data_IF_314814562991
#
_entry.id   IF_314814562991
#
_cell.length_a   1.000
_cell.length_b   1.000
_cell.length_c   1.000
_cell.angle_alpha   90.00
_cell.angle_beta   90.00
_cell.angle_gamma   90.00
#
_symmetry.space_group_name_H-M   'P 1'
#
loop_
_entity.id
_entity.type
_entity.pdbx_description
1 polymer ?
#
# COMPACT_ATOMS: atom_id res chain seq x y z
N UNK A 1 21.92 -38.56 -2.85
CA UNK A 1 20.72 -38.04 -4.51
C UNK A 1 21.03 -36.36 -4.14
N UNK A 2 21.50 -35.95 -5.40
CA UNK A 2 22.17 -34.20 -5.87
C UNK A 2 20.51 -33.88 -6.32
N UNK A 3 20.25 -32.92 -4.89
CA UNK A 3 19.09 -31.93 -4.45
C UNK A 3 19.45 -30.67 -5.29
N UNK A 4 18.83 -30.22 -6.11
CA UNK A 4 18.45 -28.84 -6.49
C UNK A 4 17.18 -28.49 -6.19
N UNK A 5 17.82 -26.83 -6.41
CA UNK A 5 16.59 -25.66 -6.00
C UNK A 5 16.49 -24.68 -6.86
N UNK A 6 15.41 -24.53 -7.72
CA UNK A 6 15.74 -23.07 -8.03
C UNK A 6 14.59 -22.37 -8.12
N UNK A 7 14.38 -20.95 -8.33
CA UNK A 7 13.40 -20.48 -8.44
C UNK A 7 13.44 -19.79 -9.66
N UNK A 8 11.99 -20.07 -10.25
CA UNK A 8 11.37 -20.14 -11.07
C UNK A 8 10.58 -18.79 -11.56
N UNK A 9 10.61 -18.17 -12.32
CA UNK A 9 9.49 -16.72 -12.46
C UNK A 9 8.94 -16.73 -14.61
N UNK A 10 7.74 -16.79 -14.13
CA UNK A 10 6.80 -17.49 -15.26
C UNK A 10 5.88 -16.24 -15.45
N UNK A 11 5.86 -15.26 -16.85
CA UNK A 11 4.52 -14.27 -17.30
C UNK A 11 4.14 -14.97 -18.31
N UNK A 12 2.60 -14.28 -19.12
CA UNK A 12 2.21 -14.43 -19.41
C UNK A 12 0.54 -14.96 -18.92
N UNK A 13 -0.05 -15.51 -19.30
CA UNK A 13 -1.81 -15.83 -19.55
C UNK A 13 -1.50 -17.05 -18.27
N UNK A 14 -0.88 -16.70 -17.16
CA UNK A 14 -0.14 -17.62 -16.14
C UNK A 14 -0.95 -17.67 -15.00
N UNK A 15 -2.46 -16.30 -14.63
CA UNK A 15 -2.84 -16.27 -13.73
C UNK A 15 -4.59 -16.37 -14.29
N UNK A 16 -5.42 -16.89 -12.92
CA UNK A 16 -6.67 -17.08 -13.32
C UNK A 16 -6.89 -18.01 -13.67
N UNK A 17 -5.90 -19.32 -14.38
CA UNK A 17 -6.26 -20.37 -15.21
C UNK A 17 -6.11 -21.12 -14.58
N UNK A 18 -6.27 -21.42 -13.14
CA UNK A 18 -6.12 -22.67 -12.20
C UNK A 18 -4.69 -23.31 -12.14
N UNK A 19 -3.56 -22.40 -12.75
CA UNK A 19 -2.26 -22.81 -12.82
C UNK A 19 -1.51 -23.27 -11.93
N UNK A 20 -1.97 -22.41 -10.67
CA UNK A 20 -0.93 -22.26 -9.24
C UNK A 20 -1.50 -23.86 -8.60
N UNK A 21 -2.79 -24.41 -8.46
CA UNK A 21 -3.50 -25.45 -8.59
C UNK A 21 -2.68 -26.66 -8.96
N UNK A 22 -2.50 -26.52 -10.33
CA UNK A 22 -2.24 -27.81 -11.24
C UNK A 22 -0.86 -28.06 -10.71
N UNK A 23 0.31 -26.50 -10.83
CA UNK A 23 1.50 -27.14 -10.67
C UNK A 23 1.96 -27.78 -8.73
N UNK A 24 1.22 -27.38 -7.91
CA UNK A 24 0.94 -28.26 -6.56
C UNK A 24 0.38 -29.72 -6.82
N UNK A 25 -0.11 -29.88 -7.73
CA UNK A 25 -0.47 -31.08 -7.91
C UNK A 25 0.73 -32.23 -8.47
N UNK A 26 1.08 -31.64 -9.78
CA UNK A 26 2.11 -32.12 -9.96
C UNK A 26 3.15 -32.30 -9.34
N UNK A 27 3.62 -31.21 -8.32
CA UNK A 27 4.86 -31.18 -7.42
C UNK A 27 4.84 -31.95 -6.72
N UNK A 28 3.49 -32.44 -6.02
CA UNK A 28 3.61 -33.22 -5.26
C UNK A 28 3.64 -35.24 -5.82
N UNK A 29 3.11 -35.35 -7.17
CA UNK A 29 2.96 -36.54 -7.88
C UNK A 29 4.71 -36.85 -7.91
N UNK A 30 5.49 -36.33 -8.32
CA UNK A 30 7.15 -36.01 -8.85
C UNK A 30 7.82 -35.81 -7.15
N UNK A 31 7.12 -35.92 -5.90
CA UNK A 31 7.99 -35.30 -4.89
C UNK A 31 9.34 -34.09 -4.72
N UNK A 32 8.37 -32.82 -5.21
CA UNK A 32 9.26 -31.65 -5.33
C UNK A 32 8.46 -31.00 -4.37
N UNK A 33 9.21 -30.48 -3.41
CA UNK A 33 9.15 -29.79 -2.30
C UNK A 33 9.16 -27.49 -3.10
N UNK A 34 8.91 -26.92 -2.43
CA UNK A 34 8.84 -25.45 -2.28
C UNK A 34 7.52 -24.60 -2.55
N UNK A 35 6.89 -23.78 -3.20
CA UNK A 35 6.13 -23.09 -3.31
C UNK A 35 5.82 -22.18 -4.84
N UNK A 36 4.80 -21.97 -4.83
CA UNK A 36 3.92 -21.45 -5.93
C UNK A 36 3.49 -20.16 -5.75
N UNK A 37 3.66 -18.80 -5.91
CA UNK A 37 2.62 -17.73 -6.07
C UNK A 37 2.31 -16.57 -7.08
N UNK A 38 1.22 -15.98 -7.49
CA UNK A 38 0.97 -15.12 -8.29
C UNK A 38 2.01 -13.75 -7.66
N UNK A 39 2.60 -13.30 -8.71
CA UNK A 39 3.25 -11.78 -8.37
C UNK A 39 1.79 -10.61 -9.42
N UNK A 40 1.30 -9.82 -8.31
CA UNK A 40 0.27 -8.45 -9.11
C UNK A 40 1.85 -7.43 -9.45
N UNK A 41 1.59 -7.69 -10.78
CA UNK A 41 2.68 -6.30 -11.10
C UNK A 41 1.91 -5.46 -12.25
N UNK A 42 1.61 -4.49 -12.00
CA UNK A 42 0.87 -3.50 -12.97
C UNK A 42 1.27 -4.11 -14.73
N UNK A 43 0.16 -4.11 -15.14
CA UNK A 43 0.46 -4.66 -16.89
C UNK A 43 0.92 -6.00 -16.74
N UNK A 44 1.45 -7.20 -16.18
CA UNK A 44 2.12 -8.38 -16.25
C UNK A 44 1.75 -9.73 -15.32
N UNK A 45 0.68 -10.48 -15.55
CA UNK A 45 0.87 -11.50 -14.95
C UNK A 45 1.65 -12.26 -14.80
N UNK A 46 2.30 -12.57 -13.05
CA UNK A 46 3.69 -13.16 -12.77
C UNK A 46 3.29 -13.85 -12.20
N UNK A 47 3.58 -15.78 -12.24
CA UNK A 47 3.96 -16.42 -11.51
C UNK A 47 5.16 -16.65 -11.10
N UNK A 48 5.47 -16.89 -9.26
CA UNK A 48 6.87 -16.89 -8.94
C UNK A 48 6.86 -18.69 -8.05
N UNK A 49 7.63 -18.89 -8.29
CA UNK A 49 7.63 -20.31 -7.72
C UNK A 49 9.30 -20.89 -7.54
N UNK A 50 8.99 -21.72 -6.56
CA UNK A 50 10.44 -22.44 -5.99
C UNK A 50 10.54 -23.88 -6.09
N UNK A 51 11.31 -24.51 -6.53
CA UNK A 51 11.46 -25.72 -6.28
C UNK A 51 12.69 -26.47 -5.94
N UNK A 52 12.64 -27.39 -5.13
CA UNK A 52 13.84 -28.54 -4.59
C UNK A 52 13.15 -29.66 -4.55
N UNK A 53 13.90 -30.36 -4.68
CA UNK A 53 13.76 -31.75 -4.71
C UNK A 53 14.79 -32.38 -5.47
N UNK A 54 14.85 -33.49 -5.94
CA UNK A 54 16.10 -35.02 -6.74
C UNK A 54 15.98 -33.75 -8.55
N UNK A 55 16.98 -33.65 -9.01
CA UNK A 55 17.44 -32.93 -9.98
C UNK A 55 16.28 -33.37 -10.85
N UNK A 56 16.27 -35.20 -11.20
CA UNK A 56 15.22 -35.10 -12.13
C UNK A 56 13.92 -34.88 -11.77
N UNK A 57 13.76 -34.85 -10.72
CA UNK A 57 12.17 -34.82 -10.27
C UNK A 57 11.84 -33.07 -10.43
N UNK A 58 12.71 -32.31 -10.34
CA UNK A 58 12.66 -30.84 -10.26
C UNK A 58 12.66 -30.56 -12.13
N UNK A 59 13.60 -31.36 -12.86
CA UNK A 59 13.44 -31.35 -14.37
C UNK A 59 12.26 -31.67 -15.09
N UNK A 60 12.05 -32.81 -14.14
CA UNK A 60 10.09 -33.36 -15.08
C UNK A 60 9.40 -32.43 -14.39
N UNK A 61 9.45 -31.51 -13.54
CA UNK A 61 8.40 -30.84 -13.10
C UNK A 61 8.26 -29.58 -13.68
N UNK A 62 9.70 -29.07 -14.55
CA UNK A 62 10.01 -28.17 -14.64
C UNK A 62 9.60 -27.74 -16.43
N UNK A 63 9.69 -29.22 -17.14
CA UNK A 63 9.35 -29.59 -18.63
C UNK A 63 7.48 -29.38 -18.17
N UNK A 64 7.01 -30.10 -17.11
CA UNK A 64 5.68 -30.19 -17.38
C UNK A 64 4.61 -28.88 -17.17
N UNK A 65 5.96 -27.98 -16.61
CA UNK A 65 5.24 -26.45 -16.68
C UNK A 65 5.20 -25.48 -17.84
N UNK A 66 6.51 -25.83 -18.49
CA UNK A 66 7.01 -25.46 -19.28
C UNK A 66 5.40 -25.43 -20.52
N UNK A 67 4.82 -26.81 -20.19
CA UNK A 67 3.63 -26.90 -21.48
C UNK A 67 2.23 -26.63 -20.94
N UNK A 68 2.72 -25.97 -19.85
CA UNK A 68 1.34 -25.61 -19.19
C UNK A 68 0.15 -26.48 -18.60
N UNK A 69 -0.88 -25.55 -18.13
CA UNK A 69 -2.13 -26.88 -17.98
C UNK A 69 -3.19 -26.84 -19.15
N UNK A 70 -3.06 -26.58 -20.09
CA UNK A 70 -3.78 -26.06 -21.37
C UNK A 70 -4.79 -24.85 -21.38
N UNK A 71 -4.96 -24.66 -20.51
CA UNK A 71 -5.79 -22.66 -20.20
C UNK A 71 -4.65 -22.03 -19.63
N UNK A 72 -3.26 -22.22 -19.13
CA UNK A 72 -2.16 -21.26 -19.21
C UNK A 72 -1.23 -21.31 -20.80
N UNK A 73 -0.56 -19.79 -20.79
CA UNK A 73 -0.06 -19.66 -21.96
C UNK A 73 1.43 -18.94 -21.57
N UNK A 74 2.31 -19.22 -21.78
CA UNK A 74 3.84 -18.99 -21.25
C UNK A 74 4.35 -18.14 -21.65
N UNK A 75 4.52 -16.55 -22.03
CA UNK A 75 5.75 -15.56 -22.46
C UNK A 75 7.02 -15.52 -22.06
N UNK A 76 7.06 -15.83 -21.12
CA UNK A 76 8.56 -15.98 -20.55
C UNK A 76 8.90 -16.67 -19.42
N UNK A 77 10.10 -17.30 -19.33
CA UNK A 77 10.37 -18.24 -17.83
C UNK A 77 11.81 -17.63 -17.99
N UNK A 78 12.03 -17.13 -16.80
CA UNK A 78 13.22 -17.08 -15.92
C UNK A 78 13.67 -18.41 -14.76
N UNK A 79 14.77 -18.84 -14.84
CA UNK A 79 15.10 -20.00 -14.52
C UNK A 79 16.68 -20.02 -13.45
N UNK A 80 16.19 -19.56 -12.05
CA UNK A 80 17.78 -19.19 -11.27
C UNK A 80 18.26 -19.99 -10.24
N UNK A 81 19.27 -20.45 -10.21
CA UNK A 81 19.69 -21.44 -8.62
C UNK A 81 19.51 -20.54 -8.00
N UNK A 82 18.67 -21.59 -6.88
CA UNK A 82 18.82 -20.67 -5.71
C UNK A 82 18.91 -21.63 -4.10
N UNK A 83 19.30 -21.31 -2.92
CA UNK A 83 19.31 -21.81 -1.87
C UNK A 83 18.77 -22.57 -1.45
N UNK A 84 18.64 -23.72 -1.24
CA UNK A 84 18.07 -25.05 -0.75
C UNK A 84 16.62 -24.27 0.61
N UNK A 85 15.50 -24.46 0.42
CA UNK A 85 14.56 -23.91 1.73
C UNK A 85 14.04 -25.27 2.28
N UNK A 86 14.13 -25.61 3.37
CA UNK A 86 13.89 -26.65 4.65
C UNK A 86 12.31 -26.82 4.80
N UNK A 87 11.52 -27.03 3.65
CA UNK A 87 10.27 -27.24 3.33
C UNK A 87 10.17 -28.66 3.25
N UNK A 88 9.57 -29.61 3.73
CA UNK A 88 8.68 -30.71 3.73
C UNK A 88 7.68 -31.03 2.39
N UNK A 89 7.37 -29.57 2.09
CA UNK A 89 6.05 -30.05 1.04
C UNK A 89 5.46 -28.83 -0.23
N UNK A 90 4.75 -28.90 -1.09
CA UNK A 90 4.83 -28.61 -2.06
C UNK A 90 3.37 -27.19 -1.88
N UNK A 91 3.93 -25.65 -1.66
CA UNK A 91 2.69 -24.82 -0.87
C UNK A 91 2.19 -24.00 -2.01
N UNK A 92 0.68 -23.65 -2.27
CA UNK A 92 0.13 -22.35 -2.97
C UNK A 92 0.09 -21.31 -1.91
N UNK A 93 1.27 -20.40 -2.07
CA UNK A 93 1.26 -19.06 -1.53
C UNK A 93 0.02 -18.28 -2.32
N UNK A 94 -0.86 -17.65 -2.01
CA UNK A 94 -2.36 -16.76 -2.29
C UNK A 94 -1.98 -15.40 -1.72
N UNK A 95 -1.68 -14.37 -2.20
CA UNK A 95 -1.93 -13.11 -1.98
C UNK A 95 -3.55 -12.24 -1.92
N UNK A 96 -4.06 -12.32 -1.11
CA UNK A 96 -4.89 -11.05 -0.61
C UNK A 96 -5.43 -11.74 1.02
N UNK A 97 -5.72 -12.53 1.11
CA UNK A 97 -6.47 -13.10 2.46
C UNK A 97 -5.61 -12.98 3.65
N UNK A 98 -3.97 -13.85 3.34
CA UNK A 98 -3.16 -14.19 4.26
C UNK A 98 -2.16 -12.68 4.98
N UNK A 99 -2.64 -11.92 3.71
CA UNK A 99 -1.74 -10.47 3.90
C UNK A 99 -2.05 -9.65 5.22
N UNK A 100 -3.28 -9.63 5.61
CA UNK A 100 -4.21 -9.33 7.03
C UNK A 100 -3.45 -10.29 7.88
N UNK A 101 -3.14 -11.71 7.80
CA UNK A 101 -3.07 -12.52 8.71
C UNK A 101 -1.15 -12.86 8.41
N UNK A 102 -0.31 -12.43 8.06
CA UNK A 102 0.90 -12.61 7.76
C UNK A 102 1.22 -10.75 8.35
N UNK A 103 0.71 -9.85 7.57
CA UNK A 103 0.93 -8.70 8.25
C UNK A 103 1.02 -8.64 9.63
N UNK A 104 -0.65 -8.92 10.06
CA UNK A 104 -0.70 -9.03 11.51
C UNK A 104 -0.33 -9.71 12.25
N UNK A 105 0.41 -11.40 11.69
CA UNK A 105 1.38 -11.86 12.28
C UNK A 105 2.95 -11.36 12.42
N UNK A 106 3.46 -10.60 11.02
CA UNK A 106 4.39 -10.08 11.25
C UNK A 106 4.46 -8.61 12.44
N UNK A 107 3.39 -8.28 12.19
CA UNK A 107 3.51 -6.83 13.25
C UNK A 107 2.59 -7.55 14.60
N UNK A 108 2.24 -8.50 15.07
CA UNK A 108 1.97 -9.37 16.36
C UNK A 108 3.49 -9.93 16.31
N UNK A 109 3.97 -10.69 15.73
CA UNK A 109 5.78 -10.49 16.05
C UNK A 109 6.66 -9.38 16.54
N UNK A 110 6.71 -8.52 15.50
CA UNK A 110 6.97 -7.39 16.16
C UNK A 110 6.96 -6.26 17.62
N UNK A 111 5.52 -6.59 17.65
CA UNK A 111 4.86 -6.02 18.51
C UNK A 111 4.90 -6.95 19.62
N UNK A 112 4.92 -8.25 19.44
CA UNK A 112 5.43 -9.24 20.35
C UNK A 112 6.64 -9.40 20.97
N UNK A 113 7.67 -9.38 19.79
CA UNK A 113 9.30 -8.85 20.27
C UNK A 113 9.52 -7.84 21.03
N UNK A 114 8.81 -6.64 20.92
CA UNK A 114 9.02 -5.48 21.80
C UNK A 114 7.68 -5.76 22.82
N UNK A 115 7.10 -6.29 23.01
CA UNK A 115 6.42 -7.13 24.10
C UNK A 115 7.41 -7.19 25.05
N UNK A 116 7.66 -9.04 24.28
CA UNK A 116 8.81 -9.67 25.53
C UNK A 116 9.89 -9.04 25.91
N UNK A 117 10.69 -8.15 24.53
CA UNK A 117 11.68 -7.17 25.04
C UNK A 117 11.02 -6.79 26.33
N UNK A 118 9.97 -5.61 26.37
CA UNK A 118 9.46 -4.93 27.77
C UNK A 118 9.37 -5.92 28.71
N UNK A 119 8.70 -7.20 28.79
CA UNK A 119 8.44 -8.56 29.80
C UNK A 119 9.21 -8.23 30.08
N UNK A 120 10.74 -8.92 29.07
CA UNK A 120 12.02 -9.89 29.98
C UNK A 120 12.08 -8.39 30.50
N UNK A 121 12.53 -6.96 30.35
CA UNK A 121 13.40 -6.44 31.07
C UNK A 121 12.47 -5.76 31.94
N UNK A 122 11.12 -5.94 31.84
CA UNK A 122 10.22 -5.48 33.41
C UNK A 122 11.07 -6.75 34.48
N UNK A 123 10.40 -7.86 34.05
CA UNK A 123 11.06 -9.15 34.64
C UNK A 123 12.71 -8.94 35.54
N UNK A 124 13.58 -8.51 34.81
CA UNK A 124 15.15 -7.88 35.20
C UNK A 124 14.87 -7.23 35.94
N UNK A 125 14.30 -6.20 35.73
CA UNK A 125 13.82 -4.71 36.54
C UNK A 125 13.64 -5.30 37.82
N UNK A 126 12.38 -6.24 38.14
CA UNK A 126 11.82 -6.53 39.17
C UNK A 126 12.60 -7.73 39.78
N UNK A 127 13.58 -8.59 39.52
CA UNK A 127 14.48 -9.13 39.60
C UNK A 127 15.50 -8.26 40.50
N UNK A 128 16.41 -7.58 40.17
CA UNK A 128 17.34 -6.69 40.45
C UNK A 128 16.86 -5.93 41.18
N UNK A 129 15.51 -5.26 41.61
CA UNK A 129 14.80 -4.70 42.57
C UNK A 129 14.52 -5.14 43.73
N UNK A 130 13.73 -6.54 43.88
CA UNK A 130 13.93 -7.47 44.46
C UNK A 130 15.08 -7.97 45.50
N UNK A 131 16.23 -8.46 44.63
CA UNK A 131 17.50 -8.44 45.02
C UNK A 131 18.00 -7.48 46.12
N UNK A 132 18.04 -6.35 45.42
CA UNK A 132 18.78 -4.84 46.49
C UNK A 132 17.56 -4.93 47.30
N UNK A 133 16.65 -5.32 47.67
CA UNK A 133 15.63 -5.12 48.83
C UNK A 133 15.78 -6.70 50.16
N UNK A 134 16.30 -7.06 49.15
CA UNK A 134 16.68 -8.87 49.97
C UNK A 134 18.30 -8.54 50.81
N UNK A 135 19.15 -7.49 50.09
CA UNK A 135 20.17 -7.15 51.27
C UNK A 135 20.30 -5.91 52.27
N UNK A 136 18.96 -5.36 52.13
CA UNK A 136 18.84 -4.14 53.09
C UNK A 136 17.94 -5.79 54.45
N UNK A 137 18.53 -5.67 55.18
CA UNK A 137 17.89 -6.94 56.37
C UNK A 137 17.32 -5.62 57.60
N UNK A 138 16.27 -5.17 57.12
CA UNK A 138 15.01 -4.80 58.17
C UNK A 138 14.00 -4.74 57.14
N UNK A 139 13.33 -6.01 57.90
CA UNK A 139 11.81 -6.76 57.93
C UNK A 139 10.89 -6.81 58.73
N UNK A 140 11.06 -6.17 59.59
CA UNK A 140 10.23 -6.68 60.90
C UNK A 140 9.33 -5.35 60.95
N UNK A 141 9.10 -4.82 59.63
CA UNK A 141 7.19 -3.95 60.28
C UNK A 141 7.08 -3.31 58.44
N UNK A 142 6.29 -4.85 57.87
CA UNK A 142 5.35 -4.27 56.56
C UNK A 142 4.47 -5.22 56.12
N UNK A 143 3.37 -5.96 57.15
CA UNK A 143 1.94 -6.02 56.75
C UNK A 143 1.14 -5.80 55.85
N UNK A 144 1.87 -5.00 54.68
CA UNK A 144 0.81 -3.68 53.91
C UNK A 144 1.29 -3.67 52.64
N UNK A 145 2.80 -4.31 52.44
CA UNK A 145 3.32 -3.86 51.17
C UNK A 145 2.87 -5.26 49.97
N UNK A 146 3.09 -6.23 50.88
CA UNK A 146 2.77 -7.48 50.20
C UNK A 146 1.34 -7.47 49.35
N UNK A 147 0.35 -7.02 49.63
CA UNK A 147 -1.20 -6.98 49.27
C UNK A 147 -1.08 -5.82 48.08
N UNK A 148 -0.22 -5.22 48.15
CA UNK A 148 -0.48 -3.42 47.54
C UNK A 148 0.54 -3.68 46.51
N UNK A 149 1.35 -5.05 46.21
CA UNK A 149 1.92 -5.66 45.14
C UNK A 149 1.33 -6.05 44.13
N UNK A 150 -0.07 -7.03 44.46
CA UNK A 150 -1.16 -7.71 43.93
C UNK A 150 -1.97 -6.36 42.90
N UNK A 151 -2.39 -5.53 43.89
CA UNK A 151 -3.18 -4.93 43.19
C UNK A 151 -2.47 -3.66 42.24
N UNK A 152 -1.34 -3.05 42.54
CA UNK A 152 -0.49 -2.49 41.59
C UNK A 152 -0.25 -2.72 40.44
N UNK A 153 -0.03 -4.17 40.09
CA UNK A 153 -0.07 -4.77 38.79
C UNK A 153 -1.80 -4.69 37.74
N UNK A 154 -2.82 -4.33 38.81
CA UNK A 154 -3.91 -4.20 37.94
C UNK A 154 -4.42 -3.04 37.67
N UNK A 155 -3.67 -2.23 38.23
CA UNK A 155 -3.50 -0.58 37.82
C UNK A 155 -2.71 -0.30 37.03
N UNK A 156 -1.96 -0.60 36.16
CA UNK A 156 -0.87 0.51 35.75
C UNK A 156 -1.40 1.61 34.59
N UNK A 157 -1.18 2.82 35.30
CA UNK A 157 -0.48 4.13 34.66
C UNK A 157 0.55 4.56 35.14
N UNK A 158 1.17 6.00 34.66
CA UNK A 158 1.40 6.53 33.70
C UNK A 158 3.29 6.55 33.52
N UNK A 159 3.71 5.44 33.83
CA UNK A 159 5.04 5.44 34.06
C UNK A 159 6.00 4.59 33.44
N UNK A 160 5.12 3.83 32.64
CA UNK A 160 5.85 3.20 31.66
C UNK A 160 7.90 3.73 31.04
N UNK A 161 7.43 4.86 30.79
CA UNK A 161 8.21 5.37 30.29
C UNK A 161 9.68 5.20 31.15
N UNK A 162 10.15 5.20 32.43
CA UNK A 162 10.75 4.65 33.53
C UNK A 162 11.10 3.46 33.20
N UNK A 163 10.45 2.55 33.22
CA UNK A 163 10.50 1.03 32.92
C UNK A 163 10.97 0.88 31.58
N UNK A 164 10.66 1.39 30.48
CA UNK A 164 11.55 1.61 29.15
C UNK A 164 13.20 2.57 29.05
N UNK A 165 13.25 3.61 30.05
CA UNK A 165 14.79 3.97 30.22
C UNK A 165 15.34 2.73 30.73
N UNK A 166 14.71 2.66 31.93
CA UNK A 166 16.19 0.88 32.25
C UNK A 166 16.44 -0.35 31.71
N UNK A 167 15.22 -0.53 30.68
CA UNK A 167 15.82 -1.27 29.46
C UNK A 167 16.36 -1.31 27.97
N UNK A 168 16.74 0.31 27.92
CA UNK A 168 17.55 0.84 26.75
C UNK A 168 16.48 0.48 25.80
N UNK A 169 15.29 0.69 25.55
CA UNK A 169 13.97 0.46 24.24
C UNK A 169 13.18 1.45 24.40
N UNK A 170 13.06 2.09 23.60
CA UNK A 170 11.97 3.48 23.50
C UNK A 170 10.57 2.92 22.74
N UNK A 171 9.67 3.35 23.65
CA UNK A 171 8.16 3.25 23.90
C UNK A 171 7.75 3.30 22.16
N UNK A 172 7.97 4.08 21.73
CA UNK A 172 8.24 4.21 20.01
C UNK A 172 8.72 2.88 19.40
N UNK A 173 9.68 2.11 19.97
CA UNK A 173 9.85 0.58 19.08
C UNK A 173 9.58 0.14 18.57
N UNK A 174 7.91 0.07 19.58
CA UNK A 174 6.42 -0.78 19.28
C UNK A 174 5.45 -0.35 18.16
N UNK A 175 5.77 1.02 17.88
CA UNK A 175 4.88 1.99 16.66
C UNK A 175 5.35 1.31 15.11
N UNK A 176 4.24 1.04 14.49
CA UNK A 176 4.21 0.08 13.03
C UNK A 176 2.82 0.83 12.20
N UNK A 177 3.70 1.32 11.37
CA UNK A 177 2.44 2.16 9.96
C UNK A 177 1.54 0.86 9.47
N UNK A 178 2.02 -0.61 9.44
CA UNK A 178 1.18 -1.49 8.84
C UNK A 178 0.25 -2.33 9.83
N UNK A 179 0.67 -1.69 11.10
CA UNK A 179 -0.38 -2.36 12.19
C UNK A 179 -1.39 -1.41 12.77
N UNK A 180 -0.56 0.09 12.50
CA UNK A 180 -2.18 1.09 12.74
C UNK A 180 -2.80 1.43 11.33
N UNK A 181 -2.70 1.24 10.20
CA UNK A 181 -3.49 1.09 8.98
C UNK A 181 -4.43 0.02 9.00
N UNK A 182 -3.99 -1.37 9.18
CA UNK A 182 -4.61 -2.32 9.94
C UNK A 182 -6.10 -2.40 10.81
N UNK A 183 -5.85 -1.41 12.09
CA UNK A 183 -6.70 -1.63 13.73
C UNK A 183 -7.46 -0.04 12.74
N UNK A 184 -7.02 0.53 11.87
CA UNK A 184 -8.03 1.77 11.40
C UNK A 184 -8.72 1.32 10.39
N UNK A 185 -8.34 -0.14 9.43
CA UNK A 185 -9.63 -0.46 8.66
C UNK A 185 -10.32 -1.03 9.27
N UNK A 186 -10.26 -1.30 10.77
CA UNK A 186 -11.11 -2.29 11.60
C UNK A 186 -12.14 -1.35 11.98
N UNK A 187 -11.53 -0.24 12.65
CA UNK A 187 -12.54 0.61 12.89
C UNK A 187 -13.42 1.44 12.19
N UNK A 188 -12.61 1.86 10.82
CA UNK A 188 -13.28 1.94 9.54
C UNK A 188 -15.10 0.79 9.32
N UNK A 189 -14.39 -0.40 9.03
CA UNK A 189 -15.97 -1.32 9.62
C UNK A 189 -16.82 -1.32 10.24
N UNK A 190 -16.51 -1.12 11.49
CA UNK A 190 -17.09 -1.03 13.17
C UNK A 190 -17.76 0.67 12.92
N UNK A 191 -17.54 1.93 12.41
CA UNK A 191 -17.96 2.76 11.87
C UNK A 191 -18.91 3.21 10.91
N UNK A 192 -18.53 2.18 9.91
CA UNK A 192 -19.92 2.16 8.87
C UNK A 192 -20.94 1.29 8.98
N UNK A 193 -20.80 0.30 9.89
CA UNK A 193 -22.21 -0.12 10.97
C UNK A 193 -22.74 0.41 11.69
N UNK A 194 -22.11 1.60 12.39
CA UNK A 194 -22.86 2.27 13.30
C UNK A 194 -23.39 3.68 12.76
N UNK A 195 -22.73 4.67 11.63
CA UNK A 195 -22.81 5.66 10.96
C UNK A 195 -23.67 5.63 9.79
N UNK A 196 -23.39 3.69 8.96
CA UNK A 196 -24.10 3.93 7.22
C UNK A 196 -22.62 4.25 6.21
N UNK A 197 -21.56 4.91 7.09
CA UNK A 197 -20.66 4.91 6.00
C UNK A 197 -19.23 5.10 6.90
N UNK A 198 -18.23 4.93 6.11
CA UNK A 198 -16.60 4.83 6.15
C UNK A 198 -16.63 6.14 6.59
N UNK A 199 -16.09 6.63 7.13
CA UNK A 199 -15.29 8.22 7.00
C UNK A 199 -14.26 8.86 5.69
N UNK A 200 -13.24 8.38 6.11
CA UNK A 200 -12.47 8.46 4.80
C UNK A 200 -12.21 8.48 3.65
N UNK A 201 -12.69 6.77 4.21
CA UNK A 201 -13.25 6.02 3.10
C UNK A 201 -13.67 6.49 1.53
N UNK A 202 -14.90 7.55 2.63
CA UNK A 202 -16.05 8.12 1.18
C UNK A 202 -15.44 8.85 0.08
N UNK A 203 -13.75 9.45 0.49
CA UNK A 203 -12.76 10.21 -0.38
C UNK A 203 -12.40 9.15 -1.76
N UNK A 204 -12.22 8.01 -1.67
CA UNK A 204 -11.42 7.01 -2.73
C UNK A 204 -12.55 7.12 -3.62
N UNK A 205 -13.86 7.35 -3.40
CA UNK A 205 -14.79 7.48 -4.62
C UNK A 205 -14.07 8.65 -5.38
N UNK A 206 -13.78 8.50 -6.83
CA UNK A 206 -13.27 9.25 -7.99
C UNK A 206 -14.38 10.69 -8.14
N UNK A 207 -15.47 10.66 -7.69
CA UNK A 207 -16.46 11.87 -7.92
C UNK A 207 -16.23 12.24 -6.69
N UNK A 208 -16.16 11.44 -5.39
CA UNK A 208 -16.74 12.23 -4.12
C UNK A 208 -14.90 12.66 -3.63
N UNK A 209 -14.05 12.04 -4.17
CA UNK A 209 -12.65 12.41 -4.20
C UNK A 209 -12.42 13.85 -4.67
N UNK A 210 -12.57 14.15 -6.37
CA UNK A 210 -12.98 15.27 -6.94
C UNK A 210 -13.75 16.29 -6.26
N UNK A 211 -15.01 16.25 -5.59
CA UNK A 211 -15.48 16.96 -4.88
C UNK A 211 -14.80 17.57 -3.98
N UNK A 212 -14.56 16.90 -3.10
CA UNK A 212 -13.38 17.37 -1.85
C UNK A 212 -12.21 18.26 -2.20
N UNK A 213 -11.31 17.77 -3.37
CA UNK A 213 -10.93 18.34 -3.70
C UNK A 213 -10.67 19.41 -4.44
N UNK A 214 -12.06 20.09 -5.01
CA UNK A 214 -12.44 21.84 -5.74
C UNK A 214 -12.57 22.10 -4.10
N UNK A 215 -13.60 21.70 -3.02
CA UNK A 215 -13.94 22.63 -1.85
C UNK A 215 -13.02 22.75 -1.21
N UNK A 216 -11.09 22.19 -1.24
CA UNK A 216 -10.56 22.43 -0.38
C UNK A 216 -9.59 23.29 -1.30
N UNK A 217 -10.05 23.96 -2.65
CA UNK A 217 -8.96 24.57 -3.28
C UNK A 217 -8.07 23.98 -4.14
N UNK A 218 -7.93 22.73 -4.44
CA UNK A 218 -6.94 22.17 -4.93
C UNK A 218 -7.57 21.69 -6.69
N UNK A 219 -6.49 22.21 -7.06
CA UNK A 219 -6.60 22.40 -8.85
C UNK A 219 -7.06 20.85 -8.72
N UNK A 220 -8.41 20.38 -9.96
CA UNK A 220 -8.68 18.76 -10.42
C UNK A 220 -8.75 19.21 -11.83
N UNK A 221 -8.26 17.77 -12.11
CA UNK A 221 -8.19 17.76 -14.15
C UNK A 221 -9.39 18.61 -14.59
N UNK A 222 -9.92 19.77 -15.86
CA UNK A 222 -11.08 19.76 -16.48
C UNK A 222 -11.30 18.92 -16.82
N UNK A 223 -13.09 18.47 -17.12
CA UNK A 223 -13.74 17.51 -17.70
C UNK A 223 -13.90 18.01 -18.51
N UNK A 224 -13.61 17.62 -19.79
CA UNK A 224 -14.14 18.00 -21.04
C UNK A 224 -15.16 17.59 -21.82
N UNK A 225 -15.37 16.28 -21.25
CA UNK A 225 -16.83 15.25 -21.64
C UNK A 225 -17.04 14.75 -20.80
N UNK A 226 -17.94 14.06 -20.52
CA UNK A 226 -18.54 13.31 -19.14
C UNK A 226 -19.86 12.18 -19.60
N UNK A 227 -19.48 10.72 -19.33
CA UNK A 227 -20.40 9.84 -19.26
C UNK A 227 -21.31 9.79 -21.08
N UNK A 228 -19.61 9.91 -21.76
CA UNK A 228 -19.79 9.85 -23.12
C UNK A 228 -19.92 8.58 -23.43
N UNK A 229 -20.41 7.64 -24.72
CA UNK A 229 -20.32 6.31 -25.38
C UNK A 229 -19.13 6.51 -26.14
N UNK A 230 -18.30 5.51 -26.89
CA UNK A 230 -17.52 5.34 -27.40
C UNK A 230 -17.64 6.22 -28.80
N UNK A 231 -18.91 6.26 -29.59
CA UNK A 231 -19.44 6.55 -31.03
C UNK A 231 -19.55 8.05 -30.89
N UNK A 232 -19.95 8.60 -29.54
CA UNK A 232 -20.24 10.15 -30.05
C UNK A 232 -19.09 11.02 -29.30
N UNK A 233 -18.22 10.22 -28.82
CA UNK A 233 -16.69 10.53 -28.55
C UNK A 233 -16.02 11.26 -28.92
N UNK A 234 -15.83 12.78 -28.68
CA UNK A 234 -14.51 13.58 -28.72
C UNK A 234 -13.37 13.37 -28.67
N UNK A 235 -12.32 12.92 -29.69
CA UNK A 235 -11.02 12.27 -29.35
C UNK A 235 -9.98 13.64 -29.60
N UNK A 236 -10.25 14.51 -29.01
CA UNK A 236 -9.51 15.70 -28.71
C UNK A 236 -7.77 15.55 -28.56
N UNK A 237 -7.00 16.00 -29.34
CA UNK A 237 -5.61 16.28 -28.70
C UNK A 237 -5.55 16.82 -27.40
N UNK A 238 -4.24 16.39 -26.72
CA UNK A 238 -3.71 16.72 -25.72
C UNK A 238 -5.38 16.39 -24.54
N UNK A 239 -5.48 15.06 -24.72
CA UNK A 239 -6.66 14.57 -23.45
C UNK A 239 -6.37 13.67 -22.96
N UNK A 240 -6.76 13.04 -21.67
CA UNK A 240 -6.85 11.59 -21.08
C UNK A 240 -8.67 11.74 -21.46
N UNK A 241 -8.54 9.69 -21.80
CA UNK A 241 -10.00 9.10 -21.93
C UNK A 241 -9.97 7.96 -21.03
N UNK A 242 -10.74 8.37 -20.02
CA UNK A 242 -10.92 7.48 -19.08
C UNK A 242 -12.11 6.64 -18.59
N UNK A 243 -12.54 5.27 -18.23
CA UNK A 243 -14.02 4.93 -18.01
C UNK A 243 -14.55 5.27 -16.81
N UNK A 244 -15.68 5.60 -17.20
CA UNK A 244 -16.66 6.14 -16.02
C UNK A 244 -16.86 5.33 -14.49
N UNK A 245 -16.34 3.75 -14.94
CA UNK A 245 -16.07 3.22 -13.90
C UNK A 245 -14.90 2.18 -14.04
N UNK A 246 -13.79 2.49 -13.40
CA UNK A 246 -12.76 1.33 -13.33
C UNK A 246 -11.24 1.59 -12.55
N UNK A 247 -11.06 0.68 -12.19
CA UNK A 247 -9.34 0.54 -11.27
C UNK A 247 -8.48 0.18 -12.39
N UNK A 248 -7.16 0.31 -11.38
CA UNK A 248 -5.93 -0.26 -11.95
C UNK A 248 -5.82 0.16 -13.35
N UNK A 249 -6.02 1.15 -14.16
CA UNK A 249 -5.59 2.25 -15.27
C UNK A 249 -6.14 1.53 -16.71
N UNK A 250 -7.01 0.07 -15.86
CA UNK A 250 -7.92 -0.10 -17.11
C UNK A 250 -8.46 0.46 -18.13
N UNK A 251 -8.43 1.03 -19.54
CA UNK A 251 -8.94 2.15 -20.82
C UNK A 251 -8.46 3.35 -20.46
N UNK A 252 -7.68 3.16 -19.64
CA UNK A 252 -7.32 5.22 -19.67
C UNK A 252 -6.24 5.59 -20.47
N UNK A 253 -6.26 6.27 -21.21
CA UNK A 253 -5.58 6.51 -22.17
C UNK A 253 -5.30 7.83 -22.56
N UNK A 254 -3.95 8.48 -22.91
CA UNK A 254 -3.58 9.55 -22.92
C UNK A 254 -3.77 9.77 -24.87
N UNK A 255 -4.35 11.05 -24.81
CA UNK A 255 -3.79 11.17 -26.87
C UNK A 255 -3.03 12.66 -26.88
N UNK A 256 -2.00 12.47 -26.83
CA UNK A 256 -0.84 13.77 -27.73
C UNK A 256 -1.98 14.48 -28.66
N UNK A 257 -1.75 13.42 -30.03
CA UNK A 257 -2.76 14.01 -31.27
C UNK A 257 -2.91 12.44 -31.31
N UNK A 258 -3.89 12.45 -32.68
CA UNK A 258 -4.62 11.35 -33.12
C UNK A 258 -3.56 10.03 -33.84
N UNK A 259 -2.45 10.64 -33.83
CA UNK A 259 -1.47 9.52 -34.11
C UNK A 259 -0.61 8.75 -32.84
N UNK A 260 -0.72 9.87 -32.04
CA UNK A 260 0.21 9.72 -30.66
C UNK A 260 -0.37 9.12 -29.34
N UNK A 261 -1.18 8.22 -29.11
CA UNK A 261 -1.92 7.65 -27.95
C UNK A 261 -0.94 6.58 -27.59
N UNK A 262 -1.41 6.89 -25.72
CA UNK A 262 -0.76 5.76 -24.99
C UNK A 262 -1.53 4.82 -24.22
N UNK A 263 -2.13 3.80 -24.08
CA UNK A 263 -2.54 3.24 -23.31
C UNK A 263 -1.41 2.76 -21.98
N UNK A 264 -2.53 3.67 -20.85
CA UNK A 264 -1.50 3.96 -19.70
C UNK A 264 -1.52 1.88 -19.24
N UNK A 265 -2.51 1.25 -19.42
CA UNK A 265 -2.54 0.16 -18.90
C UNK A 265 -1.06 -0.55 -19.04
N UNK A 266 -0.80 -1.12 -20.31
CA UNK A 266 0.50 -1.65 -20.81
C UNK A 266 1.19 -0.96 -21.44
N UNK A 267 1.44 0.57 -21.51
CA UNK A 267 2.52 1.62 -22.27
C UNK A 267 2.12 1.04 -23.80
N UNK A 268 1.37 0.52 -24.23
CA UNK A 268 1.09 0.07 -25.70
C UNK A 268 0.90 1.84 -26.89
N UNK A 269 1.78 1.76 -27.54
CA UNK A 269 1.54 3.41 -28.15
C UNK A 269 0.15 2.67 -29.33
N UNK A 270 -0.61 3.46 -29.51
CA UNK A 270 -1.62 3.31 -30.95
C UNK A 270 -1.47 4.32 -31.11
N UNK A 271 -1.57 4.39 -33.23
CA UNK A 271 -1.23 5.00 -33.99
C UNK A 271 -2.52 5.73 -34.87
N UNK A 272 -3.71 5.49 -34.48
CA UNK A 272 -5.15 6.13 -35.20
C UNK A 272 -6.47 5.99 -33.91
N UNK A 273 -7.01 7.04 -34.21
CA UNK A 273 -8.28 6.91 -33.45
C UNK A 273 -9.23 5.60 -33.65
N UNK A 274 -8.74 4.78 -34.75
CA UNK A 274 -9.78 3.54 -35.14
C UNK A 274 -8.51 2.18 -34.48
N UNK A 275 -7.82 2.59 -33.86
CA UNK A 275 -6.70 1.54 -33.04
C UNK A 275 -7.52 2.08 -31.38
N UNK A 276 -7.70 2.98 -31.17
CA UNK A 276 -8.04 3.59 -29.58
C UNK A 276 -9.55 2.82 -29.55
N UNK A 277 -10.37 3.16 -30.28
CA UNK A 277 -12.28 2.73 -30.23
C UNK A 277 -11.62 1.46 -30.79
N UNK A 278 -11.02 0.22 -31.05
CA UNK A 278 -10.78 -0.91 -31.22
C UNK A 278 -10.66 -1.70 -29.44
N UNK A 279 -9.74 -0.78 -29.39
CA UNK A 279 -8.87 -0.87 -27.70
C UNK A 279 -10.03 -0.78 -26.78
N UNK A 280 -10.96 0.52 -26.90
CA UNK A 280 -11.95 0.82 -25.91
C UNK A 280 -12.64 -0.35 -25.76
N UNK A 281 -13.59 -0.83 -27.25
CA UNK A 281 -14.29 -1.52 -27.65
C UNK A 281 -14.18 -2.92 -26.77
N UNK A 282 -12.70 -3.32 -26.87
CA UNK A 282 -12.11 -4.80 -26.49
C UNK A 282 -12.07 -4.51 -24.94
N UNK A 283 -11.80 -3.50 -24.20
CA UNK A 283 -11.82 -2.93 -22.71
C UNK A 283 -13.68 -2.99 -22.20
N UNK A 284 -14.37 -2.96 -22.86
CA UNK A 284 -15.83 -3.53 -22.42
C UNK A 284 -16.25 -5.29 -23.03
N UNK A 285 -15.67 -5.19 -24.08
CA UNK A 285 -16.02 -6.75 -23.88
C UNK A 285 -15.48 -7.96 -23.07
N UNK A 286 -14.18 -7.82 -22.49
CA UNK A 286 -13.94 -8.34 -21.83
C UNK A 286 -14.05 -8.23 -20.21
N UNK A 287 -14.94 -7.07 -20.41
CA UNK A 287 -15.78 -7.23 -18.43
C UNK A 287 -16.90 -6.66 -18.76
N UNK A 288 -17.81 -7.85 -18.76
CA UNK A 288 -19.60 -8.10 -19.22
C UNK A 288 -20.05 -7.22 -18.29
N UNK A 289 -19.78 -6.16 -17.25
CA UNK A 289 -20.14 -5.33 -15.87
C UNK A 289 -20.06 -3.75 -16.97
N UNK A 290 -18.69 -3.56 -17.01
CA UNK A 290 -18.58 -2.22 -18.12
C UNK A 290 -19.90 -1.65 -19.22
N UNK A 291 -20.17 -0.65 -18.09
CA UNK A 291 -20.70 0.26 -19.12
C UNK A 291 -20.26 1.05 -20.44
N UNK A 292 -20.84 1.41 -21.26
CA UNK A 292 -20.16 2.11 -22.73
C UNK A 292 -20.58 3.50 -22.14
N UNK A 293 -19.61 4.30 -21.21
CA UNK A 293 -19.70 5.54 -20.39
C UNK A 293 -18.49 6.19 -19.67
N UNK A 294 -17.69 7.34 -21.14
CA UNK A 294 -16.61 7.52 -20.76
C UNK A 294 -16.28 8.68 -20.49
N UNK A 295 -15.29 9.37 -20.05
CA UNK A 295 -14.91 10.46 -19.49
C UNK A 295 -13.43 11.22 -20.31
N UNK A 296 -13.63 12.25 -20.68
CA UNK A 296 -12.66 13.10 -21.48
C UNK A 296 -11.85 14.14 -20.32
N UNK A 297 -11.03 14.06 -19.76
CA UNK A 297 -10.75 14.98 -19.39
C UNK A 297 -9.10 15.77 -20.00
N UNK A 298 -8.65 17.26 -19.38
CA UNK A 298 -7.71 17.77 -19.84
C UNK A 298 -6.11 16.58 -19.52
N UNK A 299 -5.49 16.80 -20.51
CA UNK A 299 -4.11 16.42 -20.29
C UNK A 299 -3.48 16.91 -19.34
N UNK A 300 -2.77 16.23 -18.07
CA UNK A 300 -2.04 17.30 -17.24
C UNK A 300 -0.98 16.92 -18.00
N UNK A 301 0.30 18.19 -18.03
CA UNK A 301 1.49 18.54 -18.69
C UNK A 301 2.27 18.96 -17.16
N UNK A 302 3.97 19.02 -17.52
CA UNK A 302 4.80 18.81 -16.46
C UNK A 302 5.25 20.40 -17.19
N UNK A 303 6.46 20.85 -16.65
CA UNK A 303 7.31 22.19 -16.38
C UNK A 303 7.63 22.00 -17.92
N UNK A 304 8.14 20.83 -18.56
CA UNK A 304 8.81 20.38 -19.87
C UNK A 304 8.09 19.95 -20.57
N UNK A 305 6.71 19.99 -20.78
CA UNK A 305 5.91 19.71 -21.54
C UNK A 305 5.70 18.56 -21.60
N UNK A 306 6.14 17.42 -20.97
CA UNK A 306 5.59 16.01 -20.73
C UNK A 306 4.48 15.76 -19.54
N UNK A 307 4.57 13.96 -19.85
CA UNK A 307 3.79 13.97 -18.75
C UNK A 307 4.03 14.46 -17.37
N UNK A 308 3.64 14.49 -16.45
CA UNK A 308 3.83 14.52 -15.00
C UNK A 308 4.33 13.26 -14.24
N UNK A 309 4.99 13.46 -13.29
CA UNK A 309 5.66 12.90 -12.13
C UNK A 309 4.11 12.76 -10.89
N UNK A 310 4.03 11.11 -11.11
CA UNK A 310 3.00 11.15 -8.83
C UNK A 310 3.52 11.28 -8.32
N UNK A 311 2.91 12.21 -7.70
CA UNK A 311 3.33 12.74 -5.98
C UNK A 311 2.58 12.32 -5.21
N UNK A 312 3.22 11.02 -4.44
CA UNK A 312 1.80 10.47 -3.08
C UNK A 312 2.45 10.79 -1.90
N UNK A 313 1.82 11.85 -0.97
CA UNK A 313 1.93 12.26 -0.04
C UNK A 313 1.48 11.43 0.88
N UNK A 314 2.23 11.05 2.25
CA UNK A 314 1.55 10.28 3.14
C UNK A 314 2.00 10.83 4.47
N UNK A 315 0.07 11.80 4.50
CA UNK A 315 0.23 12.67 5.24
C UNK A 315 -0.97 11.75 6.53
N UNK A 316 -0.22 12.59 7.40
CA UNK A 316 -0.78 12.53 9.13
C UNK A 316 -1.52 13.58 9.96
N UNK A 317 -2.74 13.71 9.66
CA UNK A 317 -3.44 14.72 10.19
C UNK A 317 -2.02 16.37 10.57
N UNK A 318 -2.28 17.08 9.69
CA UNK A 318 -1.00 18.39 9.83
C UNK A 318 0.48 17.61 9.80
N UNK A 319 0.94 16.74 8.74
CA UNK A 319 2.10 16.04 9.24
C UNK A 319 2.12 15.58 7.95
N UNK A 320 3.12 15.52 6.74
CA UNK A 320 3.92 14.98 5.74
C UNK A 320 5.42 14.63 5.21
N UNK A 321 5.50 13.79 6.43
CA UNK A 321 6.69 13.17 6.34
C UNK A 321 7.36 12.35 5.65
N UNK A 322 6.97 11.92 4.46
CA UNK A 322 7.42 10.97 3.39
C UNK A 322 5.96 11.38 1.99
N UNK A 323 7.23 11.45 0.73
CA UNK A 323 6.84 11.78 -0.30
C UNK A 323 7.32 11.15 -1.01
N UNK A 324 6.45 9.87 -1.71
CA UNK A 324 6.80 9.00 -3.24
C UNK A 324 6.64 10.12 -4.11
N UNK A 325 7.62 10.41 -5.29
CA UNK A 325 7.62 10.84 -6.40
C UNK A 325 7.85 9.19 -7.82
N UNK A 326 6.68 9.33 -8.57
CA UNK A 326 6.97 8.27 -9.65
C UNK A 326 7.62 8.90 -11.49
N UNK A 327 8.28 8.76 -11.79
CA UNK A 327 7.63 8.76 -13.18
C UNK A 327 7.51 7.65 -13.55
N UNK A 328 6.67 7.06 -14.18
CA UNK A 328 5.96 6.50 -15.15
C UNK A 328 6.39 5.98 -16.56
N UNK A 329 7.13 7.30 -17.13
CA UNK A 329 7.23 7.45 -18.41
C UNK A 329 8.59 6.82 -18.30
N UNK A 330 8.90 5.77 -19.57
CA UNK A 330 10.47 5.07 -19.59
C UNK A 330 10.04 3.49 -19.37
N UNK A 331 11.30 3.08 -19.62
CA UNK A 331 11.49 1.58 -19.61
C UNK A 331 10.87 0.97 -18.59
N UNK A 332 10.86 1.31 -17.53
CA UNK A 332 10.44 1.30 -16.34
C UNK A 332 10.04 2.03 -15.56
N UNK A 333 8.83 2.27 -14.47
CA UNK A 333 8.43 3.41 -13.90
C UNK A 333 9.43 3.67 -12.55
N UNK A 334 10.26 4.77 -12.42
CA UNK A 334 11.56 4.88 -11.90
C UNK A 334 10.60 5.84 -10.43
N UNK A 335 11.05 5.54 -9.23
CA UNK A 335 10.77 5.77 -7.90
C UNK A 335 11.78 6.85 -7.05
N UNK A 336 11.40 7.50 -6.69
CA UNK A 336 12.32 8.51 -5.76
C UNK A 336 11.10 8.84 -3.96
N UNK A 337 12.23 8.42 -3.38
CA UNK A 337 11.70 8.76 -1.93
C UNK A 337 12.20 9.95 -0.93
N UNK A 338 11.65 10.64 -0.70
CA UNK A 338 11.85 11.90 0.23
C UNK A 338 10.84 12.36 1.31
N UNK A 339 11.59 12.51 2.26
CA UNK A 339 11.17 13.28 3.45
C UNK A 339 10.49 14.32 3.46
N UNK A 340 9.98 15.45 4.61
CA UNK A 340 9.34 16.68 4.77
C UNK A 340 10.68 17.57 4.36
N UNK A 341 11.99 17.45 4.53
CA UNK A 341 13.03 18.33 4.24
C UNK A 341 13.35 18.40 2.86
N UNK A 342 12.74 17.60 1.83
CA UNK A 342 13.12 17.13 0.60
C UNK A 342 14.47 16.72 0.38
N UNK A 343 14.64 15.70 1.10
CA UNK A 343 16.30 14.65 1.17
C UNK A 343 15.92 13.46 1.00
N UNK A 344 16.80 12.58 0.51
CA UNK A 344 16.54 10.99 -0.31
C UNK A 344 16.28 10.25 1.09
N UNK A 345 14.92 10.14 0.99
CA UNK A 345 14.05 8.80 2.36
C UNK A 345 14.33 7.55 2.11
N UNK A 346 15.14 6.84 2.44
CA UNK A 346 15.60 5.38 2.68
C UNK A 346 14.33 4.34 3.01
N UNK A 347 13.38 3.80 2.16
CA UNK A 347 12.26 3.02 2.95
C UNK A 347 12.50 1.69 2.87
N UNK A 348 13.55 1.00 2.35
CA UNK A 348 13.66 -0.16 1.89
C UNK A 348 13.15 -0.92 1.38
N UNK A 349 13.09 -0.47 0.15
CA UNK A 349 12.79 -1.54 -1.12
C UNK A 349 13.72 -1.73 -2.23
N UNK A 350 14.53 -2.55 -2.29
CA UNK A 350 15.82 -2.71 -2.88
C UNK A 350 15.21 -3.38 -4.61
N UNK A 351 14.31 -3.51 -4.72
CA UNK A 351 13.31 -3.87 -6.01
C UNK A 351 12.75 -2.74 -6.74
N UNK A 352 13.28 -1.34 -6.76
CA UNK A 352 12.31 -0.37 -7.67
C UNK A 352 13.80 -0.04 -8.08
N UNK A 353 13.86 0.82 -9.76
CA UNK A 353 14.81 1.20 -9.97
C UNK A 353 14.29 3.19 -9.24
N UNK A 354 15.62 3.47 -9.04
CA UNK A 354 15.82 4.42 -7.75
C UNK A 354 16.10 5.67 -8.89
N UNK A 355 15.75 6.68 -8.99
CA UNK A 355 16.47 7.81 -9.66
C UNK A 355 16.45 9.42 -8.24
N UNK A 356 16.89 10.40 -8.38
CA UNK A 356 17.10 11.67 -8.08
C UNK A 356 15.90 12.27 -7.43
N UNK A 357 15.11 12.02 -8.61
CA UNK A 357 13.60 12.86 -8.11
C UNK A 357 14.00 14.30 -8.12
N UNK A 358 12.76 15.25 -8.39
CA UNK A 358 12.59 16.25 -8.68
C UNK A 358 12.47 16.86 -7.10
N UNK A 359 13.07 17.96 -6.64
CA UNK A 359 13.27 18.72 -5.57
C UNK A 359 11.47 18.72 -4.90
N UNK A 360 10.70 19.01 -3.96
CA UNK A 360 9.91 18.87 -3.53
C UNK A 360 9.24 20.53 -2.93
N UNK A 361 8.56 21.35 -2.96
CA UNK A 361 8.52 22.72 -2.77
C UNK A 361 8.18 22.68 -1.86
N UNK A 362 8.29 23.22 -0.18
CA UNK A 362 7.66 23.77 1.00
C UNK A 362 6.64 23.81 0.64
N UNK A 363 5.74 24.41 -0.23
CA UNK A 363 4.38 25.01 -0.06
C UNK A 363 3.65 23.87 -0.44
N UNK A 364 4.22 22.80 -1.86
CA UNK A 364 3.39 21.45 -1.62
C UNK A 364 3.26 20.79 -0.47
N UNK A 365 4.09 20.92 0.08
CA UNK A 365 4.04 19.77 2.04
C UNK A 365 2.90 20.69 2.42
N UNK A 366 2.89 22.29 2.66
CA UNK A 366 2.09 22.95 3.50
C UNK A 366 0.86 22.85 2.94
N UNK A 367 0.46 22.35 1.71
CA UNK A 367 -0.46 21.99 0.90
C UNK A 367 -1.21 21.07 1.35
N UNK A 368 -0.84 19.89 1.04
CA UNK A 368 -1.22 18.84 1.94
C UNK A 368 -1.54 18.63 3.12
N UNK A 369 -0.71 19.24 4.24
CA UNK A 369 -1.07 19.42 5.50
C UNK A 369 -2.20 19.72 5.53
N UNK A 370 -2.12 20.85 5.12
CA UNK A 370 -3.15 21.53 5.66
C UNK A 370 -5.26 21.49 5.19
N UNK A 371 -5.25 20.29 3.60
CA UNK A 371 -5.94 19.55 3.35
C UNK A 371 -6.04 18.45 4.64
N UNK A 372 -5.54 18.07 4.84
CA UNK A 372 -5.08 17.22 5.54
C UNK A 372 -6.15 17.22 6.91
N UNK A 373 -5.83 18.34 7.62
CA UNK A 373 -6.34 18.94 8.92
C UNK A 373 -8.24 19.42 8.48
N UNK A 374 -8.58 19.06 7.21
CA UNK A 374 -9.98 19.32 6.66
C UNK A 374 -10.82 17.91 6.62
N UNK A 375 -9.96 16.58 7.38
CA UNK A 375 -10.15 15.54 6.75
C UNK A 375 -10.54 15.20 8.28
N UNK A 376 -11.42 14.54 8.82
CA UNK A 376 -11.30 13.43 10.26
C UNK A 376 -11.45 12.71 10.12
N UNK A 377 -9.56 12.35 9.93
CA UNK A 377 -8.47 11.06 9.85
C UNK A 377 -7.33 11.20 10.32
N UNK A 378 -6.72 10.06 10.67
CA UNK A 378 -5.41 10.28 11.46
C UNK A 378 -4.08 10.30 10.20
N UNK A 379 -4.87 9.57 8.63
CA UNK A 379 -3.76 9.18 7.74
C UNK A 379 -4.55 9.38 6.57
N UNK A 380 -4.36 9.49 5.33
CA UNK A 380 -4.61 10.22 4.19
C UNK A 380 -3.60 9.82 3.34
N UNK A 381 -3.34 9.46 2.51
CA UNK A 381 -2.92 9.05 1.23
C UNK A 381 -2.85 10.40 0.47
N UNK A 382 -2.42 11.19 -0.24
CA UNK A 382 -2.85 12.06 -1.24
C UNK A 382 -1.81 12.28 -2.19
N UNK A 383 -2.47 11.81 -3.58
CA UNK A 383 -1.77 11.77 -4.78
C UNK A 383 -2.14 12.61 -5.69
N UNK A 384 -1.11 13.48 -6.24
CA UNK A 384 -1.08 14.79 -7.26
C UNK A 384 -0.17 14.07 -8.09
N UNK A 385 -0.60 15.22 -8.90
CA UNK A 385 0.35 15.67 -10.49
C UNK A 385 1.37 16.55 -10.17
N UNK A 386 2.33 16.55 -10.13
CA UNK A 386 3.42 18.05 -10.44
C UNK A 386 3.07 18.14 -11.57
N UNK A 387 2.20 19.51 -11.66
CA UNK A 387 2.02 20.20 -13.36
C UNK A 387 2.95 21.39 -13.33
N UNK A 388 2.99 22.01 -14.67
CA UNK A 388 3.64 23.26 -15.49
C UNK A 388 2.99 24.32 -14.54
N UNK A 389 1.66 23.93 -13.91
CA UNK A 389 1.12 25.16 -13.13
C UNK A 389 0.66 25.05 -11.60
N UNK A 390 1.35 23.52 -11.12
CA UNK A 390 1.78 23.34 -9.63
C UNK A 390 1.11 22.47 -9.62
N UNK A 391 0.18 21.79 -8.43
CA UNK A 391 -0.34 20.63 -7.63
C UNK A 391 -1.57 20.53 -8.91
N UNK A 392 -2.05 19.61 -9.28
CA UNK A 392 -3.00 18.84 -9.83
C UNK A 392 -3.89 17.83 -8.90
N UNK A 393 -4.58 17.60 -8.24
CA UNK A 393 -5.32 16.35 -7.81
C UNK A 393 -5.16 14.95 -8.44
N UNK A 394 -4.74 14.04 -8.09
CA UNK A 394 -5.47 12.89 -8.43
C UNK A 394 -5.83 11.73 -7.82
N UNK A 395 -5.41 11.19 -6.46
CA UNK A 395 -6.57 10.62 -5.67
C UNK A 395 -6.36 10.75 -4.16
N UNK A 396 -7.39 10.69 -3.34
CA UNK A 396 -7.13 10.42 -1.84
C UNK A 396 -7.55 8.61 -1.68
N UNK A 397 -6.07 8.30 -0.94
CA UNK A 397 -6.22 6.57 -0.64
C UNK A 397 -6.00 6.80 1.17
N UNK A 398 -6.95 6.12 1.51
CA UNK A 398 -7.43 6.05 2.78
C UNK A 398 -6.76 4.94 3.45
N UNK A 399 -6.18 3.94 2.78
CA UNK A 399 -5.65 2.82 2.79
C UNK A 399 -4.50 2.37 1.51
N UNK A 400 -3.55 2.73 1.71
CA UNK A 400 -2.52 2.14 0.63
C UNK A 400 -1.85 0.68 0.60
N UNK A 401 -2.32 -0.11 -0.22
CA UNK A 401 -2.33 -1.21 -0.67
C UNK A 401 -0.55 -1.85 -0.60
N UNK A 402 0.52 -1.33 0.04
CA UNK A 402 2.35 -1.40 0.06
C UNK A 402 2.46 -1.41 0.93
N UNK A 403 1.43 -0.97 2.04
CA UNK A 403 2.00 -0.48 3.96
C UNK A 403 2.65 -1.41 4.14
N UNK A 404 2.70 -2.78 4.16
CA UNK A 404 3.80 -3.81 4.37
C UNK A 404 4.86 -4.08 3.53
N UNK A 405 5.51 -2.93 2.88
CA UNK A 405 6.62 -2.86 2.11
C UNK A 405 7.96 -1.96 2.66
N UNK A 406 7.41 -1.13 3.39
CA UNK A 406 8.49 -0.21 4.34
C UNK A 406 9.11 -1.09 5.08
N UNK A 407 10.50 -1.04 5.04
CA UNK A 407 11.05 -1.96 5.97
C UNK A 407 11.02 -1.02 7.91
N UNK A 408 11.35 -1.90 8.21
CA UNK A 408 11.22 -1.70 10.00
C UNK A 408 11.54 -0.41 10.28
N UNK A 409 12.62 0.70 9.65
CA UNK A 409 13.12 1.74 10.04
C UNK A 409 11.78 2.54 9.89
N UNK A 410 11.51 2.91 8.76
CA UNK A 410 9.76 3.44 7.94
C UNK A 410 8.65 2.93 8.35
N UNK A 411 8.66 1.82 8.43
CA UNK A 411 7.45 1.24 9.51
C UNK A 411 7.10 1.83 10.78
N UNK A 412 8.42 1.73 11.37
CA UNK A 412 8.29 2.45 12.77
C UNK A 412 7.99 3.95 12.35
N UNK A 413 8.64 4.70 12.03
CA UNK A 413 8.91 6.04 11.28
C UNK A 413 7.50 6.43 11.47
N UNK A 414 6.94 5.97 10.51
CA UNK A 414 5.19 6.58 10.09
C UNK A 414 4.36 5.86 10.87
N UNK A 415 4.50 4.85 11.48
CA UNK A 415 3.69 4.63 13.09
C UNK A 415 3.80 5.48 13.92
N UNK A 416 4.36 6.07 14.56
CA UNK A 416 4.71 6.76 15.47
C UNK A 416 4.26 8.00 15.01
N UNK A 417 4.31 8.48 13.46
CA UNK A 417 3.54 9.67 13.01
C UNK A 417 2.20 9.40 12.68
N UNK A 418 1.43 8.05 12.53
CA UNK A 418 0.06 7.65 12.46
C UNK A 418 -0.52 8.10 14.01
N UNK A 419 -0.01 7.37 15.30
CA UNK A 419 -0.39 7.57 16.79
C UNK A 419 -0.53 8.67 17.13
N UNK A 420 0.70 9.61 16.60
CA UNK A 420 0.63 11.10 17.04
C UNK A 420 -0.45 12.08 16.41
N UNK A 421 -0.95 11.79 15.14
CA UNK A 421 -1.98 12.13 14.37
C UNK A 421 -3.69 11.62 14.58
N UNK A 422 -3.34 10.36 15.24
CA UNK A 422 -4.53 10.11 16.07
C UNK A 422 -4.82 11.45 17.73
N UNK A 423 -4.02 11.47 18.20
CA UNK A 423 -3.79 12.19 19.17
C UNK A 423 -4.57 13.47 19.13
N UNK A 424 -3.38 14.24 17.76
CA UNK A 424 -4.00 15.77 17.80
C UNK A 424 -5.82 15.40 17.27
N UNK A 425 -5.54 14.79 16.33
CA UNK A 425 -7.15 14.28 15.90
C UNK A 425 -8.29 14.24 17.19
N UNK A 426 -7.80 13.41 18.02
CA UNK A 426 -8.50 13.70 18.77
C UNK A 426 -8.88 14.56 20.18
N UNK A 427 -7.47 15.00 20.49
CA UNK A 427 -7.97 16.83 20.52
C UNK A 427 -8.82 17.94 20.04
N UNK A 428 -8.77 17.60 18.66
CA UNK A 428 -9.51 18.44 18.05
C UNK A 428 -11.01 18.26 18.21
N UNK A 429 -11.38 16.94 18.15
CA UNK A 429 -12.66 16.22 18.06
C UNK A 429 -13.25 16.49 19.37
N UNK A 430 -12.21 16.28 20.53
CA UNK A 430 -12.77 16.65 22.28
C UNK A 430 -12.99 18.02 22.05
N UNK A 431 -11.75 19.06 21.89
CA UNK A 431 -12.48 20.32 22.24
C UNK A 431 -13.57 20.95 20.78
N UNK A 432 -13.75 20.26 20.13
CA UNK A 432 -15.24 20.39 19.22
C UNK A 432 -15.12 20.92 17.99
N UNK A 433 -13.91 20.88 17.43
CA UNK A 433 -13.26 21.04 15.80
C UNK A 433 -14.13 20.82 14.70
N UNK A 434 -15.29 21.46 13.93
CA UNK A 434 -16.05 21.21 13.16
C UNK A 434 -15.13 20.80 11.81
N UNK A 435 -15.70 19.83 10.49
CA UNK A 435 -14.84 19.83 9.35
C UNK A 435 -15.70 19.97 8.10
N UNK A 436 -15.79 21.14 8.13
CA UNK A 436 -17.08 21.78 7.26
C UNK A 436 -17.40 21.07 5.96
N UNK A 437 -15.86 21.60 4.95
CA UNK A 437 -15.50 20.71 3.52
C UNK A 437 -16.00 19.68 3.90
N UNK A 438 -15.85 18.79 5.22
CA UNK A 438 -16.14 17.36 4.59
C UNK A 438 -17.52 17.03 5.06
N UNK A 439 -17.95 17.43 5.99
CA UNK A 439 -19.50 17.84 6.81
C UNK A 439 -20.60 17.65 5.22
N UNK A 440 -19.67 18.55 4.53
CA UNK A 440 -20.42 19.09 3.08
C UNK A 440 -21.01 17.55 2.49
N UNK A 441 -19.50 17.07 2.26
CA UNK A 441 -19.51 15.41 1.59
C UNK A 441 -20.53 14.87 2.33
N UNK A 442 -19.99 15.04 3.56
CA UNK A 442 -21.16 13.59 3.79
C UNK A 442 -22.40 14.22 3.83
N UNK A 443 -22.83 14.99 3.73
CA UNK A 443 -24.01 15.65 4.07
C UNK A 443 -24.91 15.23 2.41
N UNK A 444 -24.02 15.57 1.20
CA UNK A 444 -24.14 15.20 -0.59
C UNK A 444 -24.38 13.93 -0.34
N UNK A 445 -23.41 13.44 -0.02
CA UNK A 445 -23.51 11.73 -0.66
C UNK A 445 -23.72 10.71 0.64
N UNK A 446 -24.14 11.42 1.51
CA UNK A 446 -24.82 9.85 2.52
C UNK A 446 -25.91 9.00 1.55
N UNK A 447 -25.67 7.84 1.54
CA UNK A 447 -26.64 6.98 1.27
C UNK A 447 -27.29 6.27 2.30
#
# INVERSE_FOLDING_TARGET
MNNKAIRVVLTGKVQKVGFRKWIRDKANEVGVSGWVKNRNFPGTAIVDLMLEGPIDSVHSLLTKIMTGNGESEISEISVLEATPHARSSFNILYREDEEPAIAARESLQKTLLSYRRVTRALSETVLQSTSRLHKSKDLSNVDAQEVRTSILLEHLPPHTSKIFQGCGSNIFEGCSFSSETWAQSKKRDIHGEIAGHRIEFLLEDKKVGLHFAKLVGLRVPKILQRNIPISALDFSPNSVIKPTRGGGSTGVYIIKDSANIINVRDRSRLTSIKELQASMQCVLSENHGRRDSWIVEEMIIDKEGGPPNDLKFYVFYGQSPLVLEVSRFGEKPLYSWRNREGEIANVGQPQYSYFEGREIPENFCNLVEEISLKIPAPFVRIDLFDSSEGLVFGEFTPRPGSSHNFDLSADRMLGRHFINARARLFNDLYTGKKFPEFDSIINEYRR
#
